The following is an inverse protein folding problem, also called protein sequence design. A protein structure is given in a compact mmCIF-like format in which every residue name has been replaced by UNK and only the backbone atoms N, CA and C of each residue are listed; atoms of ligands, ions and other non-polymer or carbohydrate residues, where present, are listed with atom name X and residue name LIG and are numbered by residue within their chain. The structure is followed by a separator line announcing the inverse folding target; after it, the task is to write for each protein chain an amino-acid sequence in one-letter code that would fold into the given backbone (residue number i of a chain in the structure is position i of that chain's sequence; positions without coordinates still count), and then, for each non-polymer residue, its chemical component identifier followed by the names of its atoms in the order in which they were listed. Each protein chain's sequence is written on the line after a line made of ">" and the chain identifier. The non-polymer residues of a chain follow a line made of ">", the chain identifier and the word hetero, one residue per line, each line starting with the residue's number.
data_IF_392787932605
#
_entry.id   IF_392787932605
#
_cell.length_a   1.000
_cell.length_b   1.000
_cell.length_c   1.000
_cell.angle_alpha   90.00
_cell.angle_beta   90.00
_cell.angle_gamma   90.00
#
_symmetry.space_group_name_H-M   'P 1'
#
loop_
_entity.id
_entity.type
_entity.pdbx_description
1 polymer ?
#
# COMPACT_ATOMS: atom_id res chain seq x y z
N UNK A 1 -10.43 6.26 -18.23
CA UNK A 1 -9.53 6.66 -17.06
C UNK A 1 -9.06 7.94 -16.67
N UNK A 2 -8.63 8.15 -15.73
CA UNK A 2 -8.23 9.54 -15.13
C UNK A 2 -7.20 9.92 -16.43
N UNK A 3 -6.16 9.33 -16.65
CA UNK A 3 -5.29 9.20 -17.48
C UNK A 3 -5.47 9.81 -19.29
N UNK A 4 -7.02 9.23 -19.97
CA UNK A 4 -7.51 9.41 -20.91
C UNK A 4 -7.55 10.67 -20.90
N UNK A 5 -8.27 11.60 -20.34
CA UNK A 5 -8.35 13.01 -20.57
C UNK A 5 -7.12 13.98 -20.67
N UNK A 6 -5.61 13.65 -20.29
CA UNK A 6 -4.81 14.14 -19.64
C UNK A 6 -4.01 14.88 -20.86
N UNK A 7 -4.52 14.60 -22.50
CA UNK A 7 -3.68 14.67 -23.21
C UNK A 7 -3.95 16.60 -23.62
N UNK A 8 -4.73 17.12 -22.81
CA UNK A 8 -4.34 18.90 -23.04
C UNK A 8 -3.71 19.53 -22.06
N UNK A 9 -2.82 18.91 -21.74
CA UNK A 9 -2.33 19.33 -20.57
C UNK A 9 -0.76 19.49 -21.00
N UNK A 10 0.01 18.94 -22.15
CA UNK A 10 1.21 18.70 -23.03
C UNK A 10 2.02 18.30 -22.50
N UNK A 11 1.43 16.76 -21.89
CA UNK A 11 2.22 15.98 -21.04
C UNK A 11 3.54 15.59 -22.18
N UNK A 12 4.60 14.79 -21.27
CA UNK A 12 5.89 14.26 -22.29
C UNK A 12 4.81 12.87 -22.83
N UNK A 13 5.28 13.38 -23.89
CA UNK A 13 4.79 11.70 -25.22
C UNK A 13 5.01 10.79 -24.63
N UNK A 14 3.66 10.40 -24.21
CA UNK A 14 2.91 8.56 -24.01
C UNK A 14 3.65 8.40 -22.57
N UNK A 15 3.98 9.62 -21.52
CA UNK A 15 3.98 9.61 -19.93
C UNK A 15 3.11 10.21 -19.32
N UNK A 16 1.68 9.82 -19.36
CA UNK A 16 0.72 10.35 -18.71
C UNK A 16 0.43 10.46 -17.41
N UNK A 17 1.99 9.39 -16.95
CA UNK A 17 1.72 9.57 -14.98
C UNK A 17 2.67 10.09 -15.08
N UNK A 18 3.17 11.71 -15.49
CA UNK A 18 4.11 12.16 -15.44
C UNK A 18 3.59 13.70 -14.80
N UNK A 19 2.24 13.89 -14.83
CA UNK A 19 1.92 15.17 -13.74
C UNK A 19 1.46 14.62 -12.15
N UNK A 20 2.05 13.36 -12.17
CA UNK A 20 2.46 12.81 -10.89
C UNK A 20 3.62 12.95 -10.65
N UNK A 21 4.91 12.85 -11.32
CA UNK A 21 6.35 13.02 -10.70
C UNK A 21 6.33 14.42 -9.98
N UNK A 22 7.31 13.98 -9.15
CA UNK A 22 7.84 15.38 -8.34
C UNK A 22 8.40 15.85 -9.20
N UNK A 23 9.34 15.63 -10.30
CA UNK A 23 10.49 16.50 -10.59
C UNK A 23 9.80 17.19 -11.90
N UNK A 24 8.96 16.36 -12.13
CA UNK A 24 7.98 17.40 -13.61
C UNK A 24 6.90 18.15 -12.79
N UNK A 25 6.72 17.93 -12.10
CA UNK A 25 5.97 18.76 -10.71
C UNK A 25 6.78 20.19 -10.25
N UNK A 26 8.03 20.27 -10.10
CA UNK A 26 9.43 21.21 -10.01
C UNK A 26 9.25 22.08 -11.22
N UNK A 27 9.11 21.19 -12.17
CA UNK A 27 9.25 22.07 -13.56
C UNK A 27 8.01 22.86 -13.81
N UNK A 28 7.18 22.36 -13.82
CA UNK A 28 6.03 22.37 -14.63
C UNK A 28 4.82 21.99 -13.47
N UNK A 29 4.24 23.12 -12.77
CA UNK A 29 2.97 22.54 -11.48
C UNK A 29 1.59 22.65 -12.44
N UNK A 30 1.47 23.66 -12.99
CA UNK A 30 0.47 23.61 -13.68
C UNK A 30 -0.67 22.92 -13.95
N UNK A 31 -0.38 22.35 -14.47
CA UNK A 31 -0.78 20.82 -15.27
C UNK A 31 -1.44 20.17 -14.01
N UNK A 32 -1.25 19.88 -13.20
CA UNK A 32 -1.54 18.79 -11.89
C UNK A 32 -2.55 20.22 -11.29
N UNK A 33 -2.08 21.38 -11.09
CA UNK A 33 -3.36 22.39 -10.06
C UNK A 33 -4.84 22.26 -11.26
N UNK A 34 -4.63 22.14 -12.41
CA UNK A 34 -5.22 22.33 -13.40
C UNK A 34 -6.43 20.69 -12.91
N UNK A 35 -5.98 19.43 -12.85
CA UNK A 35 -6.33 18.57 -12.48
C UNK A 35 -6.94 18.27 -11.40
N UNK A 36 -6.38 19.16 -10.60
CA UNK A 36 -6.60 18.72 -8.89
C UNK A 36 -8.03 19.76 -8.49
N UNK A 37 -8.03 20.39 -9.48
CA UNK A 37 -9.47 20.96 -9.48
C UNK A 37 -10.34 20.39 -9.82
N UNK A 38 -10.34 19.18 -11.01
CA UNK A 38 -11.40 18.05 -11.48
C UNK A 38 -11.41 17.12 -10.31
N UNK A 39 -10.44 16.85 -10.00
CA UNK A 39 -10.83 15.39 -9.02
C UNK A 39 -10.72 16.21 -7.75
N UNK A 40 -10.68 17.09 -7.14
CA UNK A 40 -11.15 17.71 -5.46
C UNK A 40 -11.96 17.20 -5.00
N UNK A 41 -12.00 16.61 -3.82
CA UNK A 41 -12.96 16.15 -3.08
C UNK A 41 -14.49 16.80 -2.81
N UNK A 42 -15.84 16.27 -3.09
CA UNK A 42 -16.80 17.05 -2.83
C UNK A 42 -17.73 16.46 -3.59
N UNK A 43 -17.62 16.06 -5.14
CA UNK A 43 -18.33 15.85 -6.17
C UNK A 43 -18.97 14.79 -6.54
N UNK A 44 -18.33 13.81 -5.02
CA UNK A 44 -18.52 12.72 -5.31
C UNK A 44 -19.02 11.74 -4.39
N UNK A 45 -19.83 10.40 -4.62
CA UNK A 45 -21.04 9.89 -3.59
C UNK A 45 -20.09 8.46 -3.38
N UNK A 46 -19.44 8.41 -1.72
CA UNK A 46 -19.02 6.69 -1.57
C UNK A 46 -20.05 5.72 -2.32
N UNK A 47 -19.48 5.11 -3.07
CA UNK A 47 -19.51 3.41 -3.93
C UNK A 47 -20.55 2.53 -2.89
N UNK A 48 -21.58 1.47 -3.42
CA UNK A 48 -21.79 -0.08 -2.73
C UNK A 48 -20.56 -0.66 -2.17
N UNK A 49 -19.34 -0.56 -2.77
CA UNK A 49 -18.12 -1.06 -2.01
C UNK A 49 -17.75 -0.44 -0.97
N UNK A 50 -17.47 1.26 -1.17
CA UNK A 50 -17.30 1.89 0.16
C UNK A 50 -18.20 1.53 1.66
N UNK A 51 -19.44 1.37 1.02
CA UNK A 51 -20.41 1.35 2.31
C UNK A 51 -20.81 -0.26 2.28
N UNK A 52 -20.06 -1.28 1.71
CA UNK A 52 -19.35 -2.69 2.75
C UNK A 52 -18.50 -2.62 3.28
N UNK A 53 -17.04 -1.51 2.91
CA UNK A 53 -16.85 -1.49 3.94
C UNK A 53 -17.07 -1.02 4.98
N UNK A 54 -18.11 0.00 5.27
CA UNK A 54 -18.83 0.25 6.77
C UNK A 54 -19.30 -0.90 7.44
N UNK A 55 -20.08 -1.72 6.66
CA UNK A 55 -20.61 -2.93 7.09
C UNK A 55 -19.37 -3.58 7.50
N UNK A 56 -18.30 -3.94 7.11
CA UNK A 56 -17.29 -4.82 7.70
C UNK A 56 -16.70 -4.23 9.00
N UNK A 57 -16.99 -2.84 9.34
CA UNK A 57 -16.05 -2.21 10.61
C UNK A 57 -17.93 -2.56 11.88
N UNK A 58 -18.58 -2.20 11.07
CA UNK A 58 -19.84 -2.39 12.14
C UNK A 58 -19.70 -3.78 12.45
N UNK A 59 -19.58 -4.47 12.01
CA UNK A 59 -19.74 -6.26 12.32
C UNK A 59 -18.00 -6.70 13.18
N UNK A 60 -17.18 -5.41 13.42
CA UNK A 60 -15.91 -5.31 14.06
C UNK A 60 -14.79 -6.45 13.04
N UNK A 61 -15.08 -6.63 11.88
CA UNK A 61 -14.45 -7.67 11.13
C UNK A 61 -13.74 -6.71 10.48
N UNK A 62 -13.63 -5.13 9.94
CA UNK A 62 -12.58 -4.16 9.55
C UNK A 62 -11.24 -3.97 10.26
N UNK A 63 -10.30 -4.80 9.85
CA UNK A 63 -9.03 -4.61 10.56
C UNK A 63 -8.09 -2.86 9.59
N UNK A 64 -8.21 -3.02 9.02
CA UNK A 64 -7.90 -1.64 8.08
C UNK A 64 -8.04 -1.61 6.78
N UNK A 65 -8.39 -0.53 6.10
CA UNK A 65 -8.51 0.14 4.78
C UNK A 65 -7.24 0.40 4.62
N UNK A 66 -6.27 -0.17 3.55
CA UNK A 66 -5.60 0.24 2.75
C UNK A 66 -6.23 0.99 0.93
N UNK A 67 -5.68 2.50 0.95
CA UNK A 67 -6.32 3.01 -0.19
C UNK A 67 -5.13 3.82 -1.20
N UNK A 68 -5.35 3.46 -2.51
CA UNK A 68 -4.52 4.06 -3.23
C UNK A 68 -5.38 5.24 -3.77
N UNK A 69 -6.40 5.63 -3.60
CA UNK A 69 -7.14 6.84 -3.89
C UNK A 69 -7.16 7.87 -3.33
N UNK A 70 -6.99 8.93 -3.73
CA UNK A 70 -7.08 10.16 -3.21
C UNK A 70 -8.02 11.15 -2.65
N UNK A 71 -9.20 10.40 -3.39
CA UNK A 71 -10.73 11.17 -3.00
C UNK A 71 -11.55 11.36 -1.78
N UNK A 72 -11.10 10.61 -0.67
CA UNK A 72 -11.21 10.50 0.49
C UNK A 72 -12.72 9.98 0.57
N UNK A 73 -13.59 9.24 -0.08
CA UNK A 73 -14.44 8.75 -0.16
C UNK A 73 -14.59 7.95 0.95
N UNK A 74 -13.79 6.92 1.16
CA UNK A 74 -13.85 5.83 2.31
C UNK A 74 -13.96 6.37 3.63
N UNK A 75 -13.45 8.23 4.12
CA UNK A 75 -14.51 9.14 5.46
C UNK A 75 -15.35 9.41 5.30
N UNK A 76 -16.02 9.66 3.95
CA UNK A 76 -17.60 10.31 3.34
C UNK A 76 -18.16 8.95 4.07
N UNK A 77 -17.85 7.98 3.66
CA UNK A 77 -18.63 6.67 3.59
C UNK A 77 -18.65 6.42 5.10
N UNK A 78 -17.68 7.44 5.90
CA UNK A 78 -18.05 6.86 7.52
C UNK A 78 -17.22 5.89 8.34
N UNK A 79 -16.65 5.30 7.22
CA UNK A 79 -14.73 4.60 7.42
C UNK A 79 -14.19 5.30 8.78
N UNK A 80 -13.90 5.37 9.90
CA UNK A 80 -12.98 5.78 11.49
C UNK A 80 -11.95 6.22 10.60
N UNK A 81 -11.02 7.35 10.75
CA UNK A 81 -10.14 7.65 9.93
C UNK A 81 -8.47 6.75 10.75
N UNK A 82 -8.39 6.07 11.90
CA UNK A 82 -7.93 5.10 12.09
C UNK A 82 -7.83 3.94 11.13
N UNK A 83 -8.93 3.60 10.85
CA UNK A 83 -8.53 2.32 10.19
C UNK A 83 -8.72 2.63 8.57
N UNK A 84 -8.62 4.68 8.57
CA UNK A 84 -8.03 4.27 6.99
C UNK A 84 -6.37 4.37 6.72
N UNK A 85 -5.83 3.97 6.07
CA UNK A 85 -4.28 4.20 5.78
C UNK A 85 -4.22 4.95 4.27
N UNK A 86 -4.51 6.13 3.62
CA UNK A 86 -3.99 6.60 1.94
C UNK A 86 -3.11 6.84 1.86
N UNK A 87 -2.31 4.90 1.19
CA UNK A 87 -0.99 4.95 0.82
C UNK A 87 -0.32 5.65 0.10
N UNK A 88 -0.86 6.57 -1.00
CA UNK A 88 -0.81 7.73 -1.69
C UNK A 88 -1.26 9.25 -1.42
N UNK A 89 -1.45 9.34 0.16
CA UNK A 89 -2.25 10.34 0.77
C UNK A 89 -3.30 11.22 -0.09
N UNK A 90 -3.41 12.06 0.20
CA UNK A 90 -4.55 12.83 -0.22
C UNK A 90 -4.84 14.37 0.35
N UNK A 91 -6.11 15.00 -0.74
CA UNK A 91 -6.49 16.23 0.11
C UNK A 91 -6.54 17.08 1.17
N UNK A 92 -6.41 16.47 2.27
CA UNK A 92 -7.01 16.58 3.91
C UNK A 92 -5.66 17.57 4.21
N UNK A 93 -4.84 17.35 3.48
CA UNK A 93 -3.60 18.37 4.36
C UNK A 93 -2.51 18.88 2.79
N UNK A 94 -1.87 20.02 3.81
CA UNK A 94 -0.98 20.67 2.39
C UNK A 94 0.38 21.11 3.03
N UNK A 95 1.38 20.83 2.78
CA UNK A 95 2.66 21.55 2.54
C UNK A 95 3.50 22.11 1.45
N UNK A 96 4.78 22.94 1.94
CA UNK A 96 5.62 23.37 0.87
C UNK A 96 6.49 22.09 0.32
N UNK A 97 6.71 21.84 -0.57
CA UNK A 97 7.50 21.26 -1.60
C UNK A 97 9.03 21.35 -0.93
N UNK A 98 9.58 22.54 -0.54
CA UNK A 98 10.92 23.15 -0.29
C UNK A 98 10.83 23.03 1.04
N UNK A 99 10.33 23.45 2.04
CA UNK A 99 10.72 23.21 3.72
C UNK A 99 9.49 22.10 4.18
N UNK A 100 9.00 21.61 3.63
CA UNK A 100 8.22 20.26 3.90
C UNK A 100 7.12 20.73 5.14
N UNK A 101 7.29 22.40 5.26
CA UNK A 101 6.03 22.96 6.26
C UNK A 101 4.69 22.38 5.97
N UNK A 102 3.90 22.25 6.86
CA UNK A 102 2.52 22.22 6.54
C UNK A 102 2.04 23.29 6.18
N UNK A 103 0.94 23.36 5.29
CA UNK A 103 0.24 24.78 5.05
C UNK A 103 -1.57 24.53 5.48
N UNK A 104 -1.67 25.66 5.46
CA UNK A 104 -3.46 26.29 5.20
C UNK A 104 -3.99 25.03 4.32
N UNK A 105 -4.77 23.89 4.30
CA UNK A 105 -5.55 23.12 3.04
C UNK A 105 -6.50 24.23 2.71
N UNK A 106 -7.86 25.19 3.50
CA UNK A 106 -8.55 25.53 2.94
C UNK A 106 -7.66 26.65 1.99
N UNK A 107 -6.81 27.40 2.60
CA UNK A 107 -6.43 28.39 1.78
C UNK A 107 -5.95 27.69 0.42
N UNK A 108 -4.94 26.87 0.50
CA UNK A 108 -4.58 25.61 -1.16
C UNK A 108 -5.97 25.23 -1.89
N UNK A 109 -6.80 24.55 -1.11
CA UNK A 109 -8.09 24.54 -1.82
C UNK A 109 -8.58 26.05 -2.29
N UNK A 110 -8.58 27.10 -1.68
CA UNK A 110 -8.71 27.95 -2.44
C UNK A 110 -8.27 28.60 -3.66
N UNK A 111 -6.73 28.56 -3.93
CA UNK A 111 -5.62 28.76 -4.75
C UNK A 111 -6.13 27.68 -6.36
N UNK A 112 -6.79 26.59 -5.84
CA UNK A 112 -7.06 25.16 -6.68
C UNK A 112 -7.57 25.52 -7.51
N UNK A 113 -9.20 25.92 -6.87
CA UNK A 113 -10.29 26.09 -6.97
C UNK A 113 -10.53 27.88 -8.24
N UNK A 114 -9.41 28.33 -8.13
CA UNK A 114 -9.38 29.70 -9.00
C UNK A 114 -8.09 29.48 -10.03
N UNK A 115 -7.94 27.91 -10.18
CA UNK A 115 -6.69 27.51 -11.20
C UNK A 115 -4.94 28.68 -11.12
N UNK A 116 -4.96 28.66 -9.64
CA UNK A 116 -3.63 29.57 -9.32
C UNK A 116 -2.40 28.27 -8.82
N UNK A 117 -1.30 29.10 -9.18
CA UNK A 117 -0.20 27.57 -8.76
C UNK A 117 0.69 28.58 -7.00
N UNK A 118 0.26 27.60 -6.35
CA UNK A 118 0.59 28.45 -5.08
C UNK A 118 1.73 28.50 -4.57
N UNK A 119 2.09 29.61 -5.11
CA UNK A 119 3.88 29.67 -4.87
C UNK A 119 4.35 30.45 -3.45
N UNK A 120 2.95 30.73 -2.40
CA UNK A 120 3.34 31.27 -1.19
C UNK A 120 3.60 30.41 -0.06
N UNK A 121 4.55 29.86 0.44
CA UNK A 121 5.17 29.43 1.51
C UNK A 121 6.00 30.44 2.30
N UNK A 122 4.87 30.89 3.42
CA UNK A 122 5.26 31.40 4.39
C UNK A 122 6.90 31.50 5.24
N UNK A 123 7.21 30.62 5.64
CA UNK A 123 8.28 29.94 5.72
C UNK A 123 9.36 30.46 5.17
N UNK A 124 9.52 30.05 3.91
CA UNK A 124 10.29 30.10 2.88
C UNK A 124 10.81 31.19 2.33
N UNK A 125 9.51 32.25 2.28
CA UNK A 125 9.30 33.86 2.02
C UNK A 125 9.89 34.84 2.82
N UNK A 126 10.20 34.53 3.79
CA UNK A 126 10.92 34.61 5.18
C UNK A 126 12.69 35.07 5.09
N UNK A 127 13.06 34.06 4.24
CA UNK A 127 14.70 34.09 4.20
C UNK A 127 15.15 35.11 3.39
N UNK A 128 15.68 36.25 3.50
CA UNK A 128 16.79 36.80 2.33
C UNK A 128 18.07 36.00 2.66
N UNK A 129 18.52 36.57 1.63
CA UNK A 129 20.36 35.92 1.62
C UNK A 129 20.50 34.77 1.53
N UNK A 130 20.83 33.68 0.85
CA UNK A 130 21.28 32.69 1.09
C UNK A 130 21.36 31.85 -0.39
N UNK A 131 23.03 31.75 -0.98
CA UNK A 131 23.11 31.07 -2.62
C UNK A 131 23.28 29.71 -2.37
N UNK A 132 22.52 28.99 -1.75
CA UNK A 132 22.52 27.40 -1.75
C UNK A 132 21.94 26.97 -2.58
N UNK A 133 22.20 25.45 -2.94
CA UNK A 133 21.67 25.37 -4.09
C UNK A 133 20.09 24.30 -3.84
N UNK A 134 19.62 24.60 -2.86
CA UNK A 134 18.40 24.15 -2.29
C UNK A 134 17.60 25.26 -2.59
N UNK A 135 17.74 26.53 -2.52
CA UNK A 135 16.49 28.05 -3.31
C UNK A 135 16.77 27.80 -4.29
N UNK A 136 17.29 26.46 -5.20
CA UNK A 136 16.62 26.67 -6.52
C UNK A 136 15.91 25.50 -6.63
N UNK A 137 15.09 25.09 -5.75
CA UNK A 137 13.57 24.03 -5.41
C UNK A 137 12.49 25.56 -5.20
N UNK A 138 11.82 25.02 -6.19
CA UNK A 138 10.26 26.15 -6.16
C UNK A 138 9.70 25.89 -4.40
N UNK A 139 9.12 27.17 -4.10
CA UNK A 139 8.46 26.93 -2.99
C UNK A 139 6.68 26.79 -2.74
N UNK A 140 6.38 25.99 -4.17
CA UNK A 140 5.15 25.49 -4.18
C UNK A 140 4.61 24.82 -2.83
N UNK A 141 3.23 25.38 -2.68
CA UNK A 141 2.52 24.35 -1.92
C UNK A 141 1.68 22.91 -2.34
N UNK A 142 1.38 21.98 -1.98
CA UNK A 142 0.74 20.87 -2.48
C UNK A 142 0.28 20.34 -1.58
N UNK A 143 -1.02 19.24 -1.97
CA UNK A 143 -1.47 18.57 -0.94
C UNK A 143 -0.72 17.38 -0.35
N UNK A 144 -0.77 16.95 0.36
CA UNK A 144 -0.28 16.05 0.57
C UNK A 144 -0.39 14.34 0.27
N UNK A 145 -0.62 14.78 -1.44
CA UNK A 145 -0.66 13.40 -2.51
C UNK A 145 0.22 13.14 -2.51
N UNK A 146 1.22 12.01 -2.16
CA UNK A 146 2.12 11.56 -2.83
C UNK A 146 2.67 11.06 -4.31
N UNK A 147 3.66 11.62 -5.18
CA UNK A 147 3.86 11.85 -6.56
C UNK A 147 5.39 10.76 -6.26
N UNK A 148 5.43 10.56 -7.72
CA UNK A 148 6.25 9.36 -8.26
C UNK A 148 7.83 10.12 -8.00
N UNK A 149 8.47 9.53 -7.27
CA UNK A 149 9.64 10.00 -6.54
C UNK A 149 9.55 10.31 -5.04
N UNK A 150 8.67 10.67 -4.30
CA UNK A 150 8.04 10.71 -3.27
C UNK A 150 8.21 9.50 -2.44
N UNK A 151 8.41 9.88 -0.74
CA UNK A 151 8.35 8.64 0.13
C UNK A 151 6.55 8.61 0.35
N UNK A 152 6.21 7.57 0.72
CA UNK A 152 5.01 7.01 0.66
C UNK A 152 5.17 7.78 2.91
N UNK A 153 3.72 7.71 2.97
CA UNK A 153 3.01 8.55 4.40
C UNK A 153 3.88 7.60 5.57
N UNK A 154 4.51 7.82 6.65
CA UNK A 154 5.64 7.03 7.70
C UNK A 154 3.82 6.02 8.21
N UNK A 155 2.65 6.87 8.05
CA UNK A 155 1.64 5.77 8.39
C UNK A 155 1.31 4.37 7.68
N UNK A 156 1.84 4.72 6.24
CA UNK A 156 1.84 3.38 5.56
C UNK A 156 3.02 2.17 6.02
N UNK A 157 4.09 2.57 6.07
CA UNK A 157 5.22 1.70 6.80
C UNK A 157 4.64 0.93 8.52
N UNK A 158 3.96 2.28 9.04
CA UNK A 158 3.48 1.57 10.52
C UNK A 158 2.77 0.91 11.14
N UNK A 159 1.58 0.45 9.69
CA UNK A 159 0.39 0.08 9.54
C UNK A 159 0.95 -1.07 8.99
N UNK A 160 1.11 -1.13 7.94
CA UNK A 160 1.70 -2.11 7.35
C UNK A 160 2.68 -3.09 7.94
N UNK A 161 3.80 -2.69 8.74
CA UNK A 161 4.25 -3.46 9.66
C UNK A 161 3.58 -4.31 10.92
N UNK A 162 2.37 -3.10 11.90
CA UNK A 162 1.33 -3.65 12.74
C UNK A 162 0.35 -5.04 11.70
N UNK A 163 0.06 -4.87 10.84
CA UNK A 163 -1.12 -4.90 10.30
C UNK A 163 -1.03 -6.31 9.71
N UNK A 164 0.46 -6.31 8.92
CA UNK A 164 0.37 -7.91 7.82
C UNK A 164 2.17 -8.14 8.47
N UNK A 165 3.10 -7.72 8.99
CA UNK A 165 4.61 -8.16 9.12
C UNK A 165 3.90 -8.30 10.79
N UNK A 166 3.80 -7.91 11.64
CA UNK A 166 3.95 -7.89 12.70
C UNK A 166 2.99 -9.18 13.26
N UNK A 167 4.06 -10.97 13.76
CA UNK A 167 3.78 -11.45 14.34
C UNK A 167 2.82 -11.61 15.69
N UNK A 168 1.54 -12.13 16.16
CA UNK A 168 0.58 -12.20 17.17
C UNK A 168 1.26 -11.99 18.48
N UNK A 169 2.33 -12.62 18.36
CA UNK A 169 3.14 -13.08 19.63
C UNK A 169 4.70 -12.50 19.66
N UNK A 170 5.25 -11.44 20.70
CA UNK A 170 6.55 -11.43 20.30
C UNK A 170 8.01 -11.88 20.42
N UNK A 171 7.43 -13.68 20.19
CA UNK A 171 8.43 -14.61 20.61
C UNK A 171 9.12 -15.06 19.02
N UNK A 172 8.73 -14.59 17.94
CA UNK A 172 9.17 -14.55 16.49
C UNK A 172 10.65 -13.78 16.16
N UNK A 173 10.82 -12.84 16.83
CA UNK A 173 11.72 -12.24 16.51
C UNK A 173 12.94 -12.62 17.28
N UNK A 174 12.91 -13.58 18.58
CA UNK A 174 13.70 -14.26 19.04
C UNK A 174 14.09 -15.65 18.12
N UNK A 175 12.45 -16.51 17.69
CA UNK A 175 13.13 -17.34 16.88
C UNK A 175 13.58 -17.58 15.46
N UNK A 176 13.59 -16.01 14.60
CA UNK A 176 14.07 -15.77 13.88
C UNK A 176 15.36 -15.57 14.05
N UNK A 177 15.80 -14.50 15.06
CA UNK A 177 17.57 -14.69 15.36
C UNK A 177 17.82 -15.99 16.06
N UNK A 178 17.50 -17.53 16.25
CA UNK A 178 17.64 -18.26 16.61
C UNK A 178 17.99 -19.35 15.34
N UNK A 179 16.99 -19.15 14.69
CA UNK A 179 17.52 -19.71 13.65
C UNK A 179 18.17 -19.14 12.16
N UNK A 180 18.08 -17.86 12.49
CA UNK A 180 19.66 -17.21 11.25
C UNK A 180 20.78 -17.48 12.42
N UNK A 181 20.58 -17.47 13.35
CA UNK A 181 22.57 -17.46 14.00
C UNK A 181 22.55 -19.14 14.08
N UNK A 182 21.59 -20.14 13.82
CA UNK A 182 21.55 -21.57 13.72
C UNK A 182 22.37 -21.55 12.12
N UNK A 183 21.87 -21.11 11.17
CA UNK A 183 22.32 -21.31 9.72
C UNK A 183 24.18 -20.80 9.38
N UNK A 184 24.13 -19.95 10.31
CA UNK A 184 25.70 -18.68 10.31
C UNK A 184 26.17 -20.30 10.76
N UNK A 185 25.66 -20.90 12.12
CA UNK A 185 26.75 -22.20 12.86
C UNK A 185 26.46 -23.34 11.64
N UNK A 186 26.02 -23.44 10.78
CA UNK A 186 25.78 -24.64 9.50
C UNK A 186 26.85 -23.92 8.73
N UNK A 187 26.76 -22.67 8.42
CA UNK A 187 27.54 -22.82 7.23
C UNK A 187 29.09 -22.66 8.02
N UNK A 188 29.56 -22.45 8.73
CA UNK A 188 30.90 -22.23 9.47
C UNK A 188 31.28 -23.57 9.86
N UNK A 189 29.86 -24.46 9.97
CA UNK A 189 30.36 -25.76 10.71
C UNK A 189 31.02 -27.14 9.04
N UNK A 190 30.18 -26.35 8.39
CA UNK A 190 29.90 -26.86 6.93
C UNK A 190 31.91 -26.61 6.23
N UNK A 191 32.47 -25.04 6.43
CA UNK A 191 33.48 -24.97 6.41
C UNK A 191 34.98 -25.95 6.88
N UNK A 192 34.18 -26.20 8.74
CA UNK A 192 35.55 -26.72 8.89
C UNK A 192 35.46 -28.59 8.62
N UNK A 193 34.40 -28.59 8.04
CA UNK A 193 33.95 -30.22 7.96
C UNK A 193 34.88 -30.36 6.33
N UNK A 194 34.82 -29.59 5.68
CA UNK A 194 35.53 -29.19 4.39
C UNK A 194 36.76 -29.57 4.56
N UNK A 195 37.33 -29.24 5.35
CA UNK A 195 38.94 -28.96 6.03
C UNK A 195 39.19 -29.83 6.74
N UNK A 196 38.73 -30.75 7.37
CA UNK A 196 38.54 -31.89 8.51
C UNK A 196 39.18 -31.56 9.74
N UNK A 197 38.16 -30.45 10.01
CA UNK A 197 38.65 -29.63 11.46
C UNK A 197 37.30 -29.67 12.04
N UNK A 198 36.06 -30.55 11.54
CA UNK A 198 35.07 -31.26 12.58
C UNK A 198 34.44 -32.27 12.20
N UNK A 199 33.89 -33.23 12.62
CA UNK A 199 33.43 -34.47 11.88
C UNK A 199 31.96 -34.17 11.36
N UNK A 200 31.25 -34.69 10.35
CA UNK A 200 30.62 -34.96 9.39
C UNK A 200 29.11 -35.01 10.30
N UNK A 201 28.82 -35.62 11.41
CA UNK A 201 27.94 -36.44 12.29
C UNK A 201 27.57 -34.41 12.88
N UNK A 202 28.68 -33.67 13.16
CA UNK A 202 27.90 -32.77 13.60
C UNK A 202 27.37 -31.37 12.62
N UNK A 203 28.11 -31.57 11.44
CA UNK A 203 27.08 -30.96 10.17
C UNK A 203 25.47 -31.29 10.38
N UNK A 204 25.37 -33.13 10.09
CA UNK A 204 24.41 -33.55 10.30
C UNK A 204 23.08 -33.42 11.10
N UNK A 205 23.46 -33.11 12.35
CA UNK A 205 22.66 -33.02 13.59
C UNK A 205 22.72 -31.21 13.38
N UNK A 206 23.20 -30.44 12.98
CA UNK A 206 22.37 -29.18 12.86
C UNK A 206 21.67 -28.86 11.68
N UNK A 207 22.28 -29.81 10.70
CA UNK A 207 20.97 -29.79 9.52
C UNK A 207 19.52 -30.26 10.22
N UNK A 208 19.62 -31.73 10.69
CA UNK A 208 18.41 -32.32 11.20
C UNK A 208 17.65 -30.84 11.99
N UNK A 209 18.36 -30.33 13.30
CA UNK A 209 17.78 -29.26 13.84
C UNK A 209 17.57 -28.28 12.78
N UNK A 210 18.15 -27.71 12.26
CA UNK A 210 16.72 -26.76 11.45
C UNK A 210 15.93 -27.09 10.49
N UNK A 211 16.05 -28.40 10.17
CA UNK A 211 14.71 -29.51 9.43
C UNK A 211 13.07 -29.02 10.56
N UNK A 212 13.43 -29.58 11.63
CA UNK A 212 12.62 -29.35 13.01
C UNK A 212 12.32 -28.14 13.25
N UNK A 213 13.26 -27.22 13.40
CA UNK A 213 12.78 -25.77 13.44
C UNK A 213 12.18 -25.12 12.18
N UNK A 214 12.40 -25.30 11.41
CA UNK A 214 11.36 -25.31 9.84
C UNK A 214 10.06 -25.73 9.85
N UNK A 215 10.01 -27.37 10.18
CA UNK A 215 8.56 -27.65 10.80
C UNK A 215 8.14 -26.67 11.40
N UNK A 216 8.34 -26.74 12.56
CA UNK A 216 7.62 -26.21 13.66
C UNK A 216 7.62 -24.72 13.42
N UNK A 217 8.39 -23.71 12.60
CA UNK A 217 8.03 -22.05 12.42
C UNK A 217 6.82 -22.05 10.89
N UNK A 218 6.76 -23.33 10.41
CA UNK A 218 5.62 -23.43 9.11
C UNK A 218 4.53 -23.52 9.83
N UNK A 219 4.32 -24.39 11.11
CA UNK A 219 3.19 -25.10 12.03
C UNK A 219 2.93 -23.58 12.74
N UNK A 220 3.57 -22.81 13.42
CA UNK A 220 3.44 -21.56 14.34
C UNK A 220 3.38 -20.22 13.42
N UNK A 221 3.24 -20.14 12.47
CA UNK A 221 3.43 -19.26 11.31
C UNK A 221 2.06 -19.23 11.03
N UNK A 222 1.03 -20.21 11.48
CA UNK A 222 -0.12 -20.16 10.48
C UNK A 222 -0.86 -19.96 11.62
N UNK A 223 -0.86 -19.66 12.98
CA UNK A 223 -1.68 -19.23 14.22
C UNK A 223 -1.24 -17.40 14.20
N UNK A 224 -0.17 -16.76 13.50
CA UNK A 224 0.09 -15.69 14.16
C UNK A 224 0.30 -14.60 13.26
N UNK A 225 -0.45 -14.73 12.10
CA UNK A 225 -0.45 -13.47 11.11
C UNK A 225 -1.78 -12.88 11.49
N UNK A 226 -1.86 -11.75 11.89
CA UNK A 226 -2.32 -10.24 11.98
C UNK A 226 -3.53 -10.20 11.31
N UNK A 227 -3.54 -10.77 10.05
CA UNK A 227 -4.62 -10.70 8.89
C UNK A 227 -4.91 -12.08 8.29
N UNK A 228 -6.39 -12.38 8.75
CA UNK A 228 -6.51 -13.31 8.88
C UNK A 228 -7.46 -13.45 6.92
N UNK A 229 -8.06 -12.19 6.45
CA UNK A 229 -8.49 -12.21 5.52
C UNK A 229 -7.74 -11.14 4.36
N UNK A 230 -7.64 -11.35 3.52
CA UNK A 230 -7.60 -9.87 2.70
C UNK A 230 -8.38 -10.06 1.75
N UNK A 231 -9.29 -8.26 1.40
CA UNK A 231 -10.05 -8.32 0.37
C UNK A 231 -9.61 -7.26 -0.20
N UNK A 232 -9.11 -7.16 -1.90
CA UNK A 232 -8.36 -6.65 -2.59
C UNK A 232 -9.81 -6.01 -3.41
N UNK A 233 -10.05 -4.89 -3.95
CA UNK A 233 -10.89 -4.24 -4.65
C UNK A 233 -10.15 -3.37 -6.10
N UNK A 234 -10.50 -3.43 -7.12
CA UNK A 234 -10.81 -2.12 -7.90
C UNK A 234 -8.82 -1.82 -8.36
N UNK A 235 -8.18 -2.34 -8.77
CA UNK A 235 -6.86 -2.34 -8.27
C UNK A 235 -5.62 -3.05 -9.42
N UNK A 236 -5.24 -2.40 -10.47
CA UNK A 236 -4.00 -3.12 -11.15
C UNK A 236 -3.13 -3.45 -10.71
N UNK A 237 -2.66 -3.49 -9.28
CA UNK A 237 -1.18 -3.84 -8.55
C UNK A 237 -0.13 -3.17 -9.09
N UNK A 238 0.01 -2.20 -10.01
CA UNK A 238 1.18 -2.11 -10.38
C UNK A 238 1.89 -0.70 -9.83
N UNK A 239 1.17 0.02 -9.10
CA UNK A 239 2.43 1.00 -8.10
C UNK A 239 2.36 0.51 -7.03
N UNK A 240 3.91 0.01 -6.72
CA UNK A 240 4.71 0.07 -5.39
C UNK A 240 4.73 1.17 -4.80
N UNK A 241 5.15 1.18 -2.98
CA UNK A 241 4.94 -0.50 -2.32
C UNK A 241 3.34 -0.99 -2.17
N UNK A 242 2.22 -0.01 -2.43
CA UNK A 242 1.13 -0.33 -1.80
C UNK A 242 0.63 -1.87 -2.93
N UNK A 243 1.14 -2.02 -4.34
CA UNK A 243 0.80 -3.42 -4.51
C UNK A 243 1.08 -4.15 -4.45
N UNK A 244 2.11 -3.79 -3.25
CA UNK A 244 2.88 -5.30 -2.99
C UNK A 244 2.52 -5.99 -1.64
N UNK A 245 1.63 -5.46 -1.10
CA UNK A 245 0.49 -5.62 0.65
C UNK A 245 0.20 -7.38 0.21
N UNK A 246 -0.30 -7.79 -0.85
CA UNK A 246 -1.08 -8.98 -0.92
C UNK A 246 0.17 -10.30 -1.32
N UNK A 247 1.00 -9.77 -1.44
CA UNK A 247 2.54 -10.86 -1.67
C UNK A 247 2.86 -10.73 -0.37
N UNK A 248 2.72 -9.35 0.52
CA UNK A 248 3.72 -9.67 2.04
C UNK A 248 2.64 -10.14 2.80
N UNK A 249 0.87 -10.48 2.76
CA UNK A 249 0.42 -10.88 3.78
C UNK A 249 0.72 -12.66 3.42
N UNK A 250 1.03 -13.05 4.99
CA UNK A 250 1.31 -14.59 5.48
C UNK A 250 0.59 -15.57 4.63
N UNK A 251 1.83 -16.41 4.21
CA UNK A 251 1.13 -17.37 3.17
C UNK A 251 -0.04 -18.30 3.00
N UNK A 252 -0.93 -18.88 4.40
CA UNK A 252 -1.97 -18.97 4.41
C UNK A 252 -2.90 -18.05 4.34
N UNK A 253 -3.09 -17.05 4.80
CA UNK A 253 -3.76 -15.98 4.44
C UNK A 253 -4.85 -15.89 3.13
N UNK A 254 -5.94 -16.26 3.35
CA UNK A 254 -6.98 -16.10 1.87
C UNK A 254 -6.83 -14.84 1.70
N UNK A 255 -6.89 -14.60 0.31
CA UNK A 255 -7.05 -12.98 -0.65
C UNK A 255 -8.54 -13.81 -1.39
N UNK A 256 -8.87 -11.87 -1.93
CA UNK A 256 -10.64 -12.35 -2.72
C UNK A 256 -9.98 -11.27 -3.15
N UNK A 257 -9.73 -11.66 -4.77
CA UNK A 257 -9.50 -10.32 -5.56
C UNK A 257 -10.94 -9.92 -6.47
N UNK A 258 -11.75 -8.50 -6.58
CA UNK A 258 -12.35 -8.15 -6.93
C UNK A 258 -12.27 -7.11 -7.65
N UNK A 259 -12.33 -7.69 -9.03
CA UNK A 259 -11.91 -6.95 -10.37
C UNK A 259 -12.26 -7.23 -11.53
N UNK A 260 -12.41 -6.50 -12.67
CA UNK A 260 -13.15 -6.83 -14.02
C UNK A 260 -12.20 -7.51 -14.63
N UNK A 261 -10.46 -7.56 -14.32
CA UNK A 261 -9.26 -8.41 -15.20
C UNK A 261 -8.67 -9.04 -14.04
N UNK A 262 -8.11 -10.49 -13.93
CA UNK A 262 -7.33 -10.98 -12.92
C UNK A 262 -5.42 -9.72 -13.24
N UNK A 263 -4.89 -9.71 -12.09
CA UNK A 263 -3.89 -9.07 -12.13
C UNK A 263 -2.94 -9.54 -10.73
N UNK A 264 -1.78 -9.55 -11.46
CA UNK A 264 -0.64 -9.69 -10.56
C UNK A 264 -0.13 -11.18 -10.75
N UNK A 265 -0.58 -12.32 -11.51
CA UNK A 265 -0.68 -13.92 -11.53
C UNK A 265 0.57 -13.91 -11.32
N UNK A 266 0.61 -15.07 -10.34
CA UNK A 266 2.11 -15.78 -9.82
C UNK A 266 2.89 -16.65 -11.15
N UNK A 267 3.59 -16.32 -11.70
CA UNK A 267 4.59 -17.07 -12.73
C UNK A 267 6.20 -17.83 -12.06
N UNK A 268 5.72 -19.14 -12.56
CA UNK A 268 7.09 -19.65 -11.37
C UNK A 268 8.62 -19.61 -12.24
N UNK A 269 9.55 -19.70 -10.71
CA UNK A 269 9.99 -19.49 -9.48
C UNK A 269 10.73 -18.00 -9.10
N UNK A 270 10.30 -17.39 -8.27
CA UNK A 270 11.25 -16.79 -7.72
C UNK A 270 11.30 -16.69 -6.32
N UNK A 271 12.86 -17.11 -6.21
CA UNK A 271 13.33 -17.56 -4.82
C UNK A 271 12.43 -17.21 -3.87
N UNK A 272 12.06 -17.97 -3.11
CA UNK A 272 11.74 -18.00 -1.99
C UNK A 272 11.94 -16.77 -0.97
N UNK A 273 10.76 -16.23 -0.38
CA UNK A 273 10.27 -14.61 0.18
C UNK A 273 9.59 -15.08 1.27
N UNK A 274 10.18 -14.41 2.29
CA UNK A 274 9.17 -14.63 3.41
C UNK A 274 7.73 -14.13 3.58
N UNK A 275 7.20 -13.27 2.67
CA UNK A 275 5.51 -13.59 2.38
C UNK A 275 4.85 -14.33 1.70
N UNK A 276 5.44 -15.17 0.86
CA UNK A 276 4.89 -16.03 0.07
C UNK A 276 5.25 -15.78 -1.43
N UNK A 277 4.06 -16.40 -2.06
CA UNK A 277 3.89 -16.28 -3.70
C UNK A 277 4.05 -15.09 -3.93
N UNK A 278 4.74 -15.04 -5.17
CA UNK A 278 4.96 -13.69 -5.98
C UNK A 278 4.10 -13.48 -6.77
N UNK A 279 2.29 -13.09 -6.17
CA UNK A 279 1.30 -12.97 -7.47
C UNK A 279 -0.14 -14.46 -6.68
N UNK A 280 -0.82 -13.80 -7.74
CA UNK A 280 -2.09 -14.77 -7.10
C UNK A 280 -2.18 -16.27 -8.03
N UNK A 281 -2.67 -17.03 -7.41
CA UNK A 281 -2.85 -18.22 -7.93
C UNK A 281 -3.73 -18.66 -8.73
N UNK A 282 -4.73 -17.88 -9.34
CA UNK A 282 -5.92 -18.14 -10.05
C UNK A 282 -5.87 -18.70 -10.99
N UNK A 283 -6.61 -20.01 -11.15
CA UNK A 283 -6.55 -21.03 -12.31
C UNK A 283 -5.76 -22.11 -12.25
N UNK A 284 -4.57 -22.02 -11.32
CA UNK A 284 -3.95 -23.12 -10.56
C UNK A 284 -4.72 -24.49 -9.75
N UNK A 285 -3.77 -25.78 -10.19
CA UNK A 285 -4.88 -27.36 -9.58
C UNK A 285 -4.27 -27.09 -8.26
N UNK A 286 -3.32 -25.97 -7.80
CA UNK A 286 -2.43 -26.00 -6.70
C UNK A 286 -3.13 -24.61 -5.72
N UNK A 287 -4.37 -24.01 -6.25
CA UNK A 287 -4.73 -22.59 -5.81
C UNK A 287 -5.55 -23.61 -3.90
N UNK A 288 -4.63 -22.39 -3.19
CA UNK A 288 -5.00 -22.84 -1.73
C UNK A 288 -5.95 -22.04 -1.62
N UNK A 289 -5.65 -20.66 -1.73
CA UNK A 289 -6.03 -19.55 -0.79
C UNK A 289 -6.64 -18.29 -1.89
N UNK A 290 -6.14 -18.27 -2.92
CA UNK A 290 -6.94 -17.34 -4.21
C UNK A 290 -8.04 -17.15 -4.81
N UNK A 291 -9.12 -16.57 -4.45
CA UNK A 291 -10.67 -16.36 -5.01
C UNK A 291 -10.41 -14.75 -5.74
N UNK A 292 -10.74 -15.27 -7.48
CA UNK A 292 -10.99 -14.12 -8.08
C UNK A 292 -12.96 -13.70 -8.29
N UNK A 293 -13.22 -12.72 -7.81
CA UNK A 293 -14.37 -12.29 -8.50
C UNK A 293 -14.28 -11.61 -9.63
N UNK A 294 -15.03 -12.20 -10.65
CA UNK A 294 -14.50 -11.00 -11.69
C UNK A 294 -15.61 -10.67 -12.30
N UNK A 295 -15.71 -8.76 -11.81
CA UNK A 295 -16.89 -8.14 -12.72
C UNK A 295 -16.49 -6.75 -12.19
N UNK A 296 -17.78 -6.00 -11.55
CA UNK A 296 -17.98 -4.75 -11.01
C UNK A 296 -17.72 -4.81 -9.62
N UNK A 297 -17.11 -4.00 -8.77
CA UNK A 297 -16.75 -4.30 -7.42
C UNK A 297 -18.05 -3.86 -6.46
N UNK A 298 -18.56 -3.30 -6.92
CA UNK A 298 -20.14 -2.72 -6.41
C UNK A 298 -21.27 -3.89 -6.55
N UNK A 299 -21.46 -4.50 -7.71
CA UNK A 299 -21.78 -6.37 -7.73
C UNK A 299 -21.35 -7.14 -7.14
N UNK A 300 -19.93 -6.81 -7.26
CA UNK A 300 -19.23 -8.60 -6.31
C UNK A 300 -19.34 -8.08 -4.93
N UNK A 301 -19.59 -6.84 -4.20
CA UNK A 301 -19.71 -6.60 -2.99
C UNK A 301 -21.32 -6.94 -2.41
N UNK A 302 -22.20 -6.50 -3.36
CA UNK A 302 -23.71 -7.14 -2.95
C UNK A 302 -23.88 -8.30 -2.98
N UNK A 303 -23.10 -8.94 -3.78
CA UNK A 303 -23.17 -10.27 -3.88
C UNK A 303 -22.77 -11.01 -2.75
N UNK A 304 -21.52 -10.37 -1.89
CA UNK A 304 -21.00 -11.12 -0.74
C UNK A 304 -21.66 -10.70 0.45
N UNK A 305 -22.41 -9.47 0.40
CA UNK A 305 -23.13 -9.01 1.66
C UNK A 305 -23.87 -9.39 1.20
N UNK A 306 -24.80 -10.37 0.52
CA UNK A 306 -26.05 -11.05 -0.19
C UNK A 306 -25.82 -12.58 0.84
N UNK A 307 -24.57 -12.88 0.42
CA UNK A 307 -24.26 -14.03 1.26
C UNK A 307 -23.94 -14.06 2.83
N UNK A 308 -23.89 -12.94 3.30
CA UNK A 308 -23.36 -13.05 4.72
C UNK A 308 -24.90 -12.45 5.29
N UNK A 309 -25.72 -12.11 5.00
CA UNK A 309 -27.33 -12.23 5.20
C UNK A 309 -27.19 -10.51 5.47
N UNK A 310 -26.34 -9.79 4.90
CA UNK A 310 -26.30 -7.99 4.75
C UNK A 310 -26.90 -7.52 3.79
N UNK A 311 -27.23 -6.04 3.86
CA UNK A 311 -27.98 -5.62 2.80
C UNK A 311 -26.99 -4.05 2.88
N UNK A 312 -26.60 -3.76 1.80
CA UNK A 312 -26.01 -2.31 1.78
C UNK A 312 -26.49 -1.77 1.39
N UNK A 313 -26.44 -0.54 2.26
CA UNK A 313 -27.55 0.54 1.97
C UNK A 313 -27.32 1.56 0.91
N UNK A 314 -28.31 1.47 0.01
CA UNK A 314 -29.02 2.18 -1.26
C UNK A 314 -28.37 3.86 -0.63
N UNK A 315 -27.94 4.41 -1.74
CA UNK A 315 -27.81 5.68 -1.55
C UNK A 315 -28.57 6.42 -0.72
N UNK A 316 -28.83 7.24 0.28
CA UNK A 316 -29.29 8.12 1.09
C UNK A 316 -29.18 9.23 0.09
N UNK A 317 -29.94 9.43 -0.79
CA UNK A 317 -29.73 11.17 -1.28
C UNK A 317 -30.48 12.12 -0.26
N UNK A 318 -28.83 13.15 0.51
CA UNK A 318 -29.23 13.53 1.82
C UNK A 318 -29.42 14.88 0.69
#
# INVERSE_FOLDING_TARGET
>A
GLYDNLQKYNLPEGKPESIFDIDFFKENPLPFYLLAKEIYPGNHSPTPCHRFLVLLHENNLLRRVYTQNIDGLEYLAGIPCEKIVQCHGGFSSAHCIRCNMDTDPDWLKDEILAERVPVRCISCGKEEEDSSEERKVPSFCKPRITFFGEKLPTRFSKCREEDILTERDGRCAEKIKEHEDLQKSISFLSTRVKFGLAPQSDLDNANSRLGEMEEEKKASMIQNSPCDLMLIFGTSLNVAPAALLPDEVHWSCPRVLFNREPVHIFDEPVEFRIGGDNGFRFDREDNYRDVFVQGDCDEGCEYFANLLGWTIPKILNS
#
